data_IF_626758531279
#
_entry.id   IF_626758531279
#
_cell.length_a   1.000
_cell.length_b   1.000
_cell.length_c   1.000
_cell.angle_alpha   90.00
_cell.angle_beta   90.00
_cell.angle_gamma   90.00
#
_symmetry.space_group_name_H-M   'P 1'
#
loop_
_entity.id
_entity.type
_entity.pdbx_description
1 polymer ?
#
# COMPACT_ATOMS: atom_id res chain seq x y z
N UNK A 1 -36.30 -23.76 -14.45
CA UNK A 1 -34.66 -23.22 -14.67
C UNK A 1 -34.35 -21.68 -14.51
N UNK A 2 -35.75 -20.81 -15.17
CA UNK A 2 -35.38 -19.35 -15.05
C UNK A 2 -36.29 -18.68 -13.71
N UNK A 3 -36.63 -19.56 -13.05
CA UNK A 3 -37.36 -18.59 -11.67
C UNK A 3 -36.08 -18.65 -10.86
N UNK A 4 -35.39 -19.43 -10.86
CA UNK A 4 -34.56 -19.31 -9.31
C UNK A 4 -32.94 -18.19 -10.07
N UNK A 5 -32.80 -18.24 -11.09
CA UNK A 5 -31.92 -16.87 -11.62
C UNK A 5 -32.71 -15.43 -11.40
N UNK A 6 -33.83 -15.65 -11.67
CA UNK A 6 -34.40 -14.27 -10.90
C UNK A 6 -34.62 -13.97 -9.94
N UNK A 7 -34.75 -14.99 -8.82
CA UNK A 7 -35.06 -15.02 -7.41
C UNK A 7 -33.09 -14.78 -6.87
N UNK A 8 -32.08 -15.10 -7.52
CA UNK A 8 -30.82 -15.03 -6.90
C UNK A 8 -30.53 -13.49 -7.68
N UNK A 9 -30.71 -12.89 -8.70
CA UNK A 9 -30.82 -11.37 -8.63
C UNK A 9 -31.48 -10.50 -7.81
N UNK A 10 -33.05 -10.82 -7.80
CA UNK A 10 -33.20 -10.08 -6.20
C UNK A 10 -32.45 -10.40 -5.28
N UNK A 11 -32.47 -11.52 -4.59
CA UNK A 11 -31.51 -11.63 -3.44
C UNK A 11 -30.73 -11.00 -3.53
N UNK A 12 -29.72 -10.64 -4.40
CA UNK A 12 -28.59 -10.00 -4.65
C UNK A 12 -28.66 -8.18 -4.79
N UNK A 13 -29.75 -7.97 -4.63
CA UNK A 13 -29.66 -6.18 -3.93
C UNK A 13 -30.70 -6.39 -2.65
N UNK A 14 -31.18 -7.53 -2.53
CA UNK A 14 -32.20 -7.11 -1.25
C UNK A 14 -30.57 -7.57 -0.06
N UNK A 15 -29.28 -8.22 -0.09
CA UNK A 15 -28.43 -8.75 0.67
C UNK A 15 -28.26 -7.35 1.49
N UNK A 16 -27.72 -7.10 2.60
CA UNK A 16 -27.44 -5.85 3.18
C UNK A 16 -25.90 -6.23 2.87
N UNK A 17 -25.17 -5.35 2.15
CA UNK A 17 -23.80 -4.89 2.02
C UNK A 17 -23.22 -4.54 3.08
N UNK A 18 -22.78 -5.58 3.88
CA UNK A 18 -21.73 -5.22 5.34
C UNK A 18 -20.71 -4.74 4.88
N UNK A 19 -20.30 -3.64 5.38
CA UNK A 19 -19.26 -2.86 5.32
C UNK A 19 -17.98 -3.89 6.29
N UNK A 20 -17.02 -4.17 5.90
CA UNK A 20 -16.22 -4.92 6.64
C UNK A 20 -15.18 -4.10 7.70
N UNK A 21 -15.01 -4.47 8.65
CA UNK A 21 -14.28 -3.67 9.66
C UNK A 21 -12.09 -4.28 9.09
N UNK A 22 -11.54 -3.35 8.53
CA UNK A 22 -10.11 -3.76 7.96
C UNK A 22 -9.19 -2.92 8.78
N UNK A 23 -8.47 -3.60 9.41
CA UNK A 23 -7.33 -2.87 10.41
C UNK A 23 -6.26 -2.86 9.02
N UNK A 24 -5.51 -1.71 8.58
CA UNK A 24 -4.76 -2.09 7.67
C UNK A 24 -3.30 -1.40 8.84
N UNK A 25 -2.55 -2.32 9.02
CA UNK A 25 -1.54 -2.07 10.05
C UNK A 25 -0.45 -1.60 8.90
N UNK A 26 0.13 -0.45 9.51
CA UNK A 26 0.87 0.06 8.41
C UNK A 26 2.52 0.69 8.85
N UNK A 27 3.29 -0.41 8.95
CA UNK A 27 4.94 -0.04 10.14
C UNK A 27 5.48 0.61 8.84
N UNK A 28 5.79 2.20 9.30
CA UNK A 28 5.80 3.36 8.22
C UNK A 28 7.41 3.75 8.42
N UNK A 29 7.96 2.43 8.22
CA UNK A 29 9.25 2.08 8.02
C UNK A 29 9.76 2.64 6.66
N UNK A 30 8.90 2.74 5.72
CA UNK A 30 9.69 3.49 4.12
C UNK A 30 8.43 4.37 3.83
N UNK A 31 8.54 5.86 3.32
CA UNK A 31 7.63 6.71 2.48
C UNK A 31 6.63 5.89 1.68
N UNK A 32 7.52 4.88 0.92
CA UNK A 32 6.35 3.90 -0.65
C UNK A 32 6.00 2.97 0.24
N UNK A 33 5.80 2.68 1.41
CA UNK A 33 4.91 1.24 1.96
C UNK A 33 3.50 2.08 2.94
N UNK A 34 4.05 3.51 3.42
CA UNK A 34 3.17 4.36 3.77
C UNK A 34 2.21 5.06 2.41
N UNK A 35 2.60 5.33 1.81
CA UNK A 35 1.78 5.56 0.49
C UNK A 35 1.47 4.63 -0.35
N UNK A 36 1.93 3.20 -0.19
CA UNK A 36 0.83 2.25 -0.79
C UNK A 36 -0.38 2.25 0.01
N UNK A 37 0.49 1.60 1.45
CA UNK A 37 -1.03 1.23 2.40
C UNK A 37 -1.86 2.09 2.44
N UNK A 38 -1.42 3.54 2.92
CA UNK A 38 -2.67 4.83 2.42
C UNK A 38 -3.57 4.35 1.45
N UNK A 39 -2.81 4.87 0.52
CA UNK A 39 -4.23 4.48 -1.20
C UNK A 39 -4.78 2.85 -1.11
N UNK A 40 -4.13 1.65 -0.44
CA UNK A 40 -5.29 0.99 -0.69
C UNK A 40 -6.31 0.85 0.72
N UNK A 41 -6.07 1.71 2.00
CA UNK A 41 -6.91 2.25 3.19
C UNK A 41 -8.33 2.89 2.27
N UNK A 42 -7.70 3.89 1.96
CA UNK A 42 -8.50 5.08 0.90
C UNK A 42 -9.41 4.40 0.13
N UNK A 43 -8.99 3.61 -1.11
CA UNK A 43 -9.72 2.53 -1.78
C UNK A 43 -10.64 1.78 -1.06
N UNK A 44 -10.55 0.92 -0.07
CA UNK A 44 -11.24 0.43 0.84
C UNK A 44 -12.21 1.23 1.34
N UNK A 45 -11.95 2.16 1.82
CA UNK A 45 -12.67 3.30 2.67
C UNK A 45 -14.05 3.42 1.64
N UNK A 46 -13.56 3.86 -0.08
CA UNK A 46 -14.61 4.86 -0.41
C UNK A 46 -15.31 3.60 -0.99
N UNK A 47 -15.27 2.33 -0.84
CA UNK A 47 -16.20 0.91 -1.17
C UNK A 47 -16.98 0.52 0.06
N UNK A 48 -17.00 1.22 0.70
CA UNK A 48 -17.69 1.62 1.83
C UNK A 48 -17.42 0.50 3.57
N UNK A 49 -15.92 -0.07 3.31
CA UNK A 49 -15.58 -0.47 4.56
C UNK A 49 -15.53 0.18 5.87
N UNK A 50 -15.67 0.10 6.65
CA UNK A 50 -15.04 0.55 7.46
C UNK A 50 -13.38 0.29 8.21
N UNK A 51 -12.32 1.37 7.82
CA UNK A 51 -10.82 0.99 7.29
C UNK A 51 -10.23 1.92 9.07
N UNK A 52 -9.66 1.23 9.59
CA UNK A 52 -8.44 1.62 10.69
C UNK A 52 -6.73 1.50 10.01
N UNK A 53 -6.47 2.49 9.51
CA UNK A 53 -4.81 2.33 9.82
C UNK A 53 -4.00 3.01 11.54
N UNK A 54 -3.67 1.56 11.71
CA UNK A 54 -2.71 1.83 13.29
C UNK A 54 -1.50 1.74 12.24
N UNK A 55 -1.08 2.55 12.84
CA UNK A 55 0.70 2.79 12.10
C UNK A 55 1.41 2.69 13.37
N UNK A 56 2.43 1.50 13.42
CA UNK A 56 3.29 1.08 14.27
C UNK A 56 4.36 2.52 15.38
N UNK A 57 4.24 3.64 14.13
CA UNK A 57 4.85 4.45 14.89
C UNK A 57 3.78 5.22 16.16
N UNK A 58 2.46 5.32 15.96
CA UNK A 58 1.63 5.90 17.06
C UNK A 58 1.64 4.55 18.32
N UNK A 59 1.55 3.26 18.22
CA UNK A 59 1.92 2.64 19.33
C UNK A 59 3.09 2.64 19.79
N UNK A 60 4.82 3.31 19.32
CA UNK A 60 5.82 3.59 19.63
C UNK A 60 5.81 5.07 20.48
N UNK A 61 4.95 5.69 19.93
CA UNK A 61 5.12 7.43 20.80
C UNK A 61 4.06 7.28 21.76
N UNK A 62 2.95 6.31 21.73
CA UNK A 62 1.80 5.78 22.99
C UNK A 62 2.73 5.27 23.95
N UNK A 63 3.56 4.33 23.83
CA UNK A 63 4.53 3.94 24.90
C UNK A 63 5.58 4.83 25.40
N UNK A 64 5.91 6.02 24.52
CA UNK A 64 6.98 6.93 24.85
C UNK A 64 5.96 7.49 25.86
N UNK A 65 4.60 8.31 25.21
CA UNK A 65 4.17 9.26 26.29
C UNK A 65 4.26 8.39 27.86
N UNK A 66 3.68 7.33 27.79
CA UNK A 66 3.55 6.20 29.00
C UNK A 66 4.54 6.70 29.70
N UNK A 67 5.81 6.14 29.19
CA UNK A 67 7.38 5.94 29.79
C UNK A 67 7.50 7.74 30.71
N UNK A 68 7.34 8.33 29.61
CA UNK A 68 7.22 10.46 29.88
C UNK A 68 6.67 10.57 30.89
N UNK A 69 5.11 10.12 31.29
CA UNK A 69 4.16 10.22 32.22
C UNK A 69 4.28 9.42 33.79
N UNK A 70 5.00 8.38 33.45
CA UNK A 70 5.90 7.53 34.90
C UNK A 70 7.43 8.25 35.52
N UNK A 71 7.75 9.05 34.33
CA UNK A 71 8.99 9.78 35.02
C UNK A 71 9.01 11.15 34.98
N UNK A 72 7.94 12.17 34.66
CA UNK A 72 7.69 13.41 34.60
C UNK A 72 6.57 13.76 35.10
N UNK A 73 5.68 13.32 35.59
CA UNK A 73 4.18 13.47 36.15
C UNK A 73 3.22 12.98 35.51
N UNK A 74 1.96 12.78 35.35
CA UNK A 74 0.67 12.36 34.70
C UNK A 74 -0.07 13.57 34.70
N UNK A 75 0.39 14.75 34.42
CA UNK A 75 0.33 16.13 34.16
C UNK A 75 0.74 16.07 32.36
N UNK A 76 1.42 15.29 32.06
CA UNK A 76 2.13 15.64 30.57
C UNK A 76 1.11 15.51 29.31
N UNK A 77 0.87 16.31 28.62
CA UNK A 77 0.12 16.33 27.71
C UNK A 77 0.38 15.13 26.80
N UNK A 78 -0.46 15.00 26.04
CA UNK A 78 -0.70 13.77 24.82
C UNK A 78 0.13 14.41 23.69
N UNK A 79 1.22 13.57 22.93
CA UNK A 79 2.12 13.84 21.71
C UNK A 79 1.30 14.32 21.15
N UNK A 80 -0.01 13.44 20.51
CA UNK A 80 -0.88 14.45 19.31
C UNK A 80 -1.36 15.66 19.86
N UNK A 81 -1.54 16.16 20.65
CA UNK A 81 -1.83 17.50 21.18
C UNK A 81 -0.75 18.42 21.12
N UNK A 82 1.00 18.04 21.72
CA UNK A 82 1.93 18.35 21.38
C UNK A 82 2.64 18.88 20.05
N UNK A 83 2.08 17.49 19.25
CA UNK A 83 2.97 17.53 17.97
C UNK A 83 1.67 18.92 17.21
N UNK A 84 0.35 18.73 17.34
CA UNK A 84 -0.31 19.41 17.10
C UNK A 84 -0.12 21.18 17.04
N UNK A 85 0.29 21.70 18.33
CA UNK A 85 0.22 23.08 19.67
C UNK A 85 1.95 23.40 19.02
N UNK A 86 2.67 22.41 18.30
CA UNK A 86 3.98 23.04 18.39
C UNK A 86 4.07 24.02 17.07
N UNK A 87 4.90 24.99 17.18
CA UNK A 87 5.09 26.10 16.40
C UNK A 87 5.68 25.95 14.99
N UNK A 88 6.99 25.39 15.33
CA UNK A 88 7.90 24.78 14.36
C UNK A 88 8.41 23.60 14.75
N UNK A 89 8.71 23.00 13.32
CA UNK A 89 9.37 20.94 13.39
C UNK A 89 10.24 21.36 12.74
N UNK A 90 11.15 20.89 13.36
CA UNK A 90 12.83 20.87 12.87
C UNK A 90 12.96 19.00 12.49
N UNK A 91 13.15 19.17 10.90
CA UNK A 91 13.42 17.88 10.45
C UNK A 91 14.72 17.89 10.02
N UNK A 92 15.13 16.41 10.00
CA UNK A 92 16.43 16.26 9.72
C UNK A 92 16.33 15.56 7.94
N UNK A 93 15.94 16.48 7.03
CA UNK A 93 15.54 16.59 6.19
C UNK A 93 16.36 17.50 4.48
N UNK A 94 16.82 17.08 3.86
CA UNK A 94 17.41 18.15 2.87
C UNK A 94 16.20 17.72 1.24
N UNK A 95 15.33 19.21 1.20
CA UNK A 95 14.53 18.97 0.19
C UNK A 95 15.06 18.74 -1.22
N UNK A 96 16.60 18.71 -1.41
CA UNK A 96 16.80 18.77 -2.95
C UNK A 96 16.83 16.90 -2.63
N UNK A 97 17.47 16.30 -1.56
CA UNK A 97 17.77 15.09 -1.79
C UNK A 97 16.54 14.21 -1.53
N UNK A 98 16.11 14.78 -0.37
CA UNK A 98 14.27 13.87 0.08
C UNK A 98 13.55 13.91 -0.84
N UNK A 99 12.16 12.75 -0.90
CA UNK A 99 11.20 12.97 -1.82
C UNK A 99 10.43 13.86 -1.06
N UNK A 100 10.08 14.50 -2.80
CA UNK A 100 8.56 15.42 -2.49
C UNK A 100 7.55 14.98 -1.46
N UNK A 101 6.97 15.58 -0.47
CA UNK A 101 6.38 15.31 0.34
C UNK A 101 5.81 16.64 0.78
N UNK A 102 4.48 16.40 0.94
CA UNK A 102 3.06 17.37 1.59
C UNK A 102 3.91 18.07 2.91
N UNK A 103 4.41 19.64 3.48
CA UNK A 103 4.62 20.12 4.53
C UNK A 103 3.93 21.08 4.89
N UNK A 104 3.84 21.41 6.30
CA UNK A 104 3.34 22.39 6.18
C UNK A 104 4.27 23.64 6.50
N UNK A 105 4.12 24.80 6.43
CA UNK A 105 4.94 26.16 6.70
C UNK A 105 5.47 26.09 8.11
N UNK A 106 5.44 25.15 8.68
CA UNK A 106 5.98 25.45 10.37
C UNK A 106 6.97 24.40 10.03
N UNK A 107 7.15 23.75 8.84
CA UNK A 107 8.54 22.35 9.16
C UNK A 107 9.37 23.11 8.48
N UNK A 108 10.57 23.00 9.08
CA UNK A 108 12.07 24.05 8.88
C UNK A 108 12.71 22.37 8.74
N UNK A 109 13.10 22.22 7.32
CA UNK A 109 14.26 21.14 6.94
C UNK A 109 15.85 21.20 7.45
N UNK A 110 16.45 20.57 8.07
CA UNK A 110 18.04 20.81 8.87
C UNK A 110 18.71 20.14 8.30
N UNK A 111 19.04 19.29 7.27
CA UNK A 111 19.90 18.07 6.95
C UNK A 111 21.27 18.29 7.25
N UNK A 112 21.14 16.88 8.04
CA UNK A 112 22.55 16.40 8.49
C UNK A 112 22.37 16.99 10.04
N UNK A 113 21.65 17.61 10.41
CA UNK A 113 21.54 18.18 12.20
C UNK A 113 22.00 16.75 13.22
N UNK A 114 21.62 15.86 12.86
CA UNK A 114 22.93 14.49 13.99
C UNK A 114 24.00 14.44 13.28
N UNK A 115 24.63 14.90 12.58
CA UNK A 115 26.13 14.65 11.77
C UNK A 115 26.66 15.35 12.39
N UNK A 116 27.90 14.43 12.94
CA UNK A 116 28.84 15.23 13.63
C UNK A 116 29.94 15.19 12.90
N UNK A 117 30.54 15.99 11.90
CA UNK A 117 31.76 16.18 11.01
C UNK A 117 33.06 15.72 11.90
N UNK A 118 32.95 16.48 12.56
CA UNK A 118 34.40 16.82 13.50
C UNK A 118 34.64 15.70 13.91
N UNK A 119 33.82 15.14 14.85
CA UNK A 119 33.87 13.47 15.33
C UNK A 119 34.32 12.36 14.23
N UNK A 120 33.58 12.08 13.35
CA UNK A 120 33.50 11.41 11.69
C UNK A 120 35.20 11.56 11.04
N UNK A 121 35.85 13.00 10.93
CA UNK A 121 37.23 12.96 10.86
C UNK A 121 38.26 12.36 11.80
N UNK A 122 37.79 12.92 12.94
CA UNK A 122 38.93 11.74 14.15
C UNK A 122 38.73 10.64 13.91
N UNK A 123 37.59 9.76 13.55
CA UNK A 123 37.78 8.57 13.75
C UNK A 123 38.69 7.78 12.20
N UNK A 124 39.72 7.13 12.94
CA UNK A 124 40.34 6.34 11.81
C UNK A 124 40.04 4.49 11.54
N UNK A 125 40.27 4.33 10.35
CA UNK A 125 39.93 3.22 9.87
C UNK A 125 41.32 2.44 10.96
N UNK A 126 41.35 1.08 11.22
CA UNK A 126 42.26 0.35 11.84
C UNK A 126 42.81 -0.01 10.91
N UNK A 127 43.88 -0.44 11.59
CA UNK A 127 45.48 -0.97 10.26
C UNK A 127 44.44 -2.52 9.36
N UNK A 128 43.42 -3.07 10.27
CA UNK A 128 43.17 -4.40 9.44
C UNK A 128 42.43 -4.10 7.97
N UNK A 129 41.07 -2.74 8.60
CA UNK A 129 40.83 -2.30 7.55
C UNK A 129 41.50 -2.06 6.30
N UNK A 130 42.55 -0.74 6.70
CA UNK A 130 43.58 0.08 5.80
C UNK A 130 44.09 -1.21 4.89
N UNK A 131 44.94 -2.28 5.59
CA UNK A 131 45.21 -3.34 4.85
C UNK A 131 44.06 -4.30 4.38
N UNK A 132 43.24 -4.09 3.77
CA UNK A 132 41.96 -4.79 3.29
C UNK A 132 41.81 -3.68 2.00
N UNK A 133 41.24 -2.60 1.97
CA UNK A 133 40.71 -1.60 1.72
C UNK A 133 42.34 -1.16 0.69
N UNK A 134 43.24 -1.21 0.95
CA UNK A 134 44.83 -0.51 0.15
C UNK A 134 44.83 -2.13 -1.02
N UNK A 135 44.32 -3.42 -0.94
CA UNK A 135 44.52 -4.18 -1.40
C UNK A 135 43.86 -4.28 -3.59
N UNK A 136 43.46 -2.90 -3.36
CA UNK A 136 42.71 -2.93 -4.72
C UNK A 136 42.36 -1.19 -4.99
N UNK A 137 42.82 -0.58 -5.90
CA UNK A 137 42.51 0.61 -6.31
C UNK A 137 41.57 1.47 -6.17
N UNK A 138 39.86 0.50 -6.75
CA UNK A 138 38.78 0.68 -6.80
C UNK A 138 37.76 -0.20 -5.19
N UNK A 139 37.08 0.36 -4.61
CA UNK A 139 36.48 -0.56 -3.38
C UNK A 139 35.13 -0.47 -3.55
N UNK A 140 34.23 -1.12 -3.09
CA UNK A 140 32.92 -0.96 -2.87
C UNK A 140 32.12 -1.39 -1.99
N UNK A 141 31.82 -0.37 -0.87
CA UNK A 141 31.05 -0.73 0.35
C UNK A 141 29.52 -0.81 -0.23
N UNK A 142 29.18 -2.12 0.82
CA UNK A 142 27.87 -2.61 0.76
C UNK A 142 27.32 -2.65 2.26
N UNK A 143 26.34 -1.88 2.58
CA UNK A 143 26.03 -1.90 3.69
C UNK A 143 24.12 -2.06 3.96
N UNK A 144 23.49 -3.04 4.35
CA UNK A 144 22.06 -3.13 4.85
C UNK A 144 21.56 -2.71 5.79
N UNK A 145 22.58 -1.95 6.87
CA UNK A 145 22.16 -1.05 7.86
C UNK A 145 22.04 -2.27 8.97
N UNK A 146 21.45 -2.08 10.22
CA UNK A 146 21.21 -2.88 11.20
C UNK A 146 20.16 -3.89 12.10
N UNK A 147 18.93 -3.34 10.79
CA UNK A 147 17.72 -4.23 11.18
C UNK A 147 18.14 -5.25 10.09
N UNK A 148 18.56 -5.05 8.78
CA UNK A 148 18.93 -6.77 7.84
C UNK A 148 20.38 -7.28 7.86
N UNK A 149 20.36 -7.68 9.35
CA UNK A 149 22.13 -8.20 9.77
C UNK A 149 22.82 -8.81 8.00
N UNK A 150 23.61 -8.90 7.47
CA UNK A 150 24.15 -9.54 6.45
C UNK A 150 24.51 -11.07 6.65
N UNK A 151 24.61 -11.47 8.00
CA UNK A 151 24.55 -13.16 8.76
C UNK A 151 23.38 -13.63 7.78
N UNK A 152 22.48 -12.98 7.77
CA UNK A 152 21.20 -13.57 7.74
C UNK A 152 21.26 -14.42 6.44
N UNK A 153 21.85 -13.90 5.36
CA UNK A 153 22.05 -14.01 4.25
C UNK A 153 22.38 -15.34 3.53
N UNK A 154 21.21 -16.18 3.35
CA UNK A 154 21.59 -17.43 2.12
C UNK A 154 22.95 -17.75 2.14
N UNK A 155 23.36 -18.84 1.85
CA UNK A 155 25.10 -18.89 1.14
C UNK A 155 24.77 -18.97 0.20
N UNK A 156 24.12 -19.32 -0.78
CA UNK A 156 23.89 -18.91 -2.04
C UNK A 156 24.29 -17.13 -2.11
N UNK A 157 23.41 -16.93 -1.43
CA UNK A 157 24.24 -15.23 -1.91
C UNK A 157 25.18 -14.38 -1.56
N UNK A 158 25.77 -15.01 -0.31
CA UNK A 158 27.38 -15.08 -0.27
C UNK A 158 28.56 -14.27 -0.73
N UNK A 159 28.34 -15.81 -1.44
CA UNK A 159 29.50 -16.26 -2.17
C UNK A 159 29.31 -16.32 -4.03
N UNK A 160 28.40 -16.03 -4.51
CA UNK A 160 28.03 -15.89 -6.10
C UNK A 160 27.41 -14.78 -6.62
N UNK A 161 27.75 -14.38 -7.73
CA UNK A 161 27.04 -13.11 -8.51
C UNK A 161 25.95 -12.72 -7.62
N UNK A 162 25.49 -11.37 -7.94
CA UNK A 162 24.14 -11.15 -7.48
C UNK A 162 23.17 -11.21 -8.62
N UNK A 163 22.96 -11.88 -9.57
CA UNK A 163 21.75 -11.89 -10.80
C UNK A 163 20.29 -12.39 -9.76
N UNK A 164 20.59 -13.40 -8.93
CA UNK A 164 19.31 -12.96 -8.13
C UNK A 164 18.54 -12.18 -7.14
N UNK A 165 19.59 -10.71 -7.23
CA UNK A 165 18.79 -9.64 -7.47
C UNK A 165 18.62 -8.77 -8.45
N UNK A 166 18.27 -9.44 -9.77
CA UNK A 166 17.43 -9.32 -10.79
C UNK A 166 16.05 -8.93 -10.74
N UNK A 167 15.37 -7.68 -10.05
CA UNK A 167 14.12 -7.72 -10.01
C UNK A 167 13.54 -8.09 -11.14
N UNK A 168 12.58 -9.39 -10.32
CA UNK A 168 11.81 -10.24 -11.57
C UNK A 168 11.18 -9.51 -12.51
N UNK A 169 10.81 -8.49 -12.34
CA UNK A 169 9.92 -7.44 -13.67
C UNK A 169 11.26 -7.11 -14.78
N UNK A 170 12.25 -7.52 -14.81
CA UNK A 170 13.22 -7.45 -15.87
C UNK A 170 13.17 -8.44 -17.12
N UNK A 171 12.45 -9.68 -16.26
CA UNK A 171 12.16 -10.75 -16.97
C UNK A 171 10.72 -10.95 -17.70
N UNK A 172 9.61 -9.89 -17.50
CA UNK A 172 8.31 -9.79 -17.91
C UNK A 172 8.40 -9.48 -19.19
N UNK A 173 7.35 -9.94 -19.82
CA UNK A 173 6.91 -9.46 -21.48
C UNK A 173 5.81 -8.65 -20.89
N UNK A 174 6.00 -7.35 -22.32
CA UNK A 174 5.39 -6.32 -22.40
C UNK A 174 4.27 -6.47 -22.09
N UNK A 175 3.18 -7.62 -22.10
CA UNK A 175 1.56 -7.70 -21.65
C UNK A 175 1.61 -7.67 -20.49
N UNK A 176 2.44 -8.48 -19.75
CA UNK A 176 2.67 -8.73 -17.98
C UNK A 176 2.95 -7.48 -17.68
N UNK A 177 3.64 -6.58 -17.86
CA UNK A 177 4.34 -5.56 -16.92
C UNK A 177 3.63 -4.32 -17.71
N UNK A 178 2.71 -4.40 -18.43
CA UNK A 178 1.46 -3.91 -18.71
C UNK A 178 -0.04 -3.77 -17.92
N UNK A 179 0.22 -5.07 -17.32
CA UNK A 179 -1.03 -5.68 -16.94
C UNK A 179 -2.15 -6.16 -17.89
N UNK A 180 -1.74 -5.84 -19.59
CA UNK A 180 -2.46 -6.34 -20.38
C UNK A 180 -3.65 -7.30 -19.94
N UNK A 181 -2.89 -8.69 -19.93
CA UNK A 181 -3.44 -9.72 -19.42
C UNK A 181 -4.26 -9.55 -18.12
N UNK A 182 -4.35 -9.19 -17.12
CA UNK A 182 -5.07 -8.42 -16.14
C UNK A 182 -6.79 -7.85 -16.91
N UNK A 183 -6.06 -6.70 -17.52
CA UNK A 183 -7.08 -5.92 -18.28
C UNK A 183 -7.85 -7.07 -19.11
N UNK A 184 -7.66 -7.53 -20.14
CA UNK A 184 -8.15 -8.63 -21.08
C UNK A 184 -9.07 -9.19 -19.92
N UNK A 185 -8.74 -10.22 -18.87
CA UNK A 185 -9.88 -11.06 -18.18
C UNK A 185 -10.65 -10.13 -17.90
N UNK A 186 -10.46 -8.52 -17.25
CA UNK A 186 -11.91 -7.91 -16.69
C UNK A 186 -12.92 -7.10 -18.03
N UNK A 187 -11.91 -7.18 -18.90
CA UNK A 187 -12.86 -6.33 -20.45
C UNK A 187 -13.67 -7.84 -20.79
N UNK A 188 -12.90 -9.06 -20.91
CA UNK A 188 -13.83 -10.45 -21.19
C UNK A 188 -14.69 -10.73 -20.72
N UNK A 189 -14.96 -10.38 -18.98
CA UNK A 189 -16.01 -10.30 -18.08
C UNK A 189 -16.99 -9.15 -18.46
N UNK A 190 -16.85 -8.08 -18.63
CA UNK A 190 -17.95 -7.14 -19.26
C UNK A 190 -18.11 -7.28 -20.02
N UNK A 191 -17.80 -8.19 -21.31
CA UNK A 191 -18.52 -8.24 -22.01
C UNK A 191 -19.44 -9.60 -22.00
N UNK A 192 -19.19 -10.61 -21.11
CA UNK A 192 -19.70 -11.72 -21.40
C UNK A 192 -21.09 -11.41 -20.53
N UNK A 193 -20.91 -10.35 -19.00
CA UNK A 193 -21.97 -9.58 -18.30
C UNK A 193 -23.12 -8.94 -19.48
N UNK A 194 -22.58 -7.99 -20.07
CA UNK A 194 -23.42 -7.38 -21.54
C UNK A 194 -23.99 -8.06 -22.17
N UNK A 195 -23.63 -9.06 -23.10
CA UNK A 195 -24.30 -10.02 -23.88
C UNK A 195 -25.46 -10.92 -23.05
N UNK A 196 -24.99 -11.35 -21.58
CA UNK A 196 -26.04 -12.16 -20.84
C UNK A 196 -26.91 -11.28 -20.58
N UNK A 197 -26.95 -9.91 -20.78
CA UNK A 197 -28.27 -8.60 -20.22
C UNK A 197 -29.08 -8.67 -21.40
N UNK A 198 -28.30 -8.74 -22.87
CA UNK A 198 -28.66 -8.73 -23.92
C UNK A 198 -29.55 -9.97 -24.51
N UNK A 199 -28.96 -11.04 -23.90
CA UNK A 199 -29.77 -12.18 -24.55
C UNK A 199 -31.14 -12.48 -23.57
N UNK A 200 -30.90 -12.05 -21.93
CA UNK A 200 -32.36 -12.03 -21.69
C UNK A 200 -33.01 -10.92 -21.68
N UNK A 201 -32.72 -9.90 -22.09
CA UNK A 201 -33.99 -8.72 -22.37
C UNK A 201 -34.71 -9.39 -23.77
N UNK A 202 -33.74 -9.82 -24.60
CA UNK A 202 -34.67 -10.47 -25.76
C UNK A 202 -35.35 -11.38 -25.59
N UNK A 203 -34.95 -12.49 -24.46
CA UNK A 203 -35.48 -13.58 -24.06
C UNK A 203 -37.04 -13.22 -23.53
N UNK A 204 -36.73 -12.24 -22.81
CA UNK A 204 -37.90 -11.89 -22.07
C UNK A 204 -38.88 -10.74 -23.06
N UNK A 205 -38.49 -10.36 -23.81
CA UNK A 205 -39.35 -9.19 -24.66
C UNK A 205 -40.04 -10.72 -25.83
N UNK A 206 -39.40 -11.50 -26.05
CA UNK A 206 -39.68 -12.83 -27.02
C UNK A 206 -40.82 -13.00 -26.46
N UNK A 207 -41.19 -13.55 -24.87
CA UNK A 207 -42.17 -14.26 -24.08
C UNK A 207 -43.32 -13.74 -23.72
N UNK A 208 -42.67 -12.23 -23.47
CA UNK A 208 -44.35 -10.87 -23.80
C UNK A 208 -44.91 -10.68 -24.98
N UNK A 209 -44.23 -10.83 -25.97
CA UNK A 209 -44.82 -10.29 -28.01
C UNK A 209 -45.68 -11.72 -27.54
N UNK A 210 -45.26 -12.92 -27.14
CA UNK A 210 -45.87 -14.09 -27.42
C UNK A 210 -47.34 -14.57 -26.51
N UNK A 211 -47.60 -13.56 -25.12
CA UNK A 211 -48.25 -13.79 -24.44
C UNK A 211 -49.42 -12.53 -24.75
N UNK A 212 -49.26 -11.25 -25.68
CA UNK A 212 -50.27 -10.62 -26.67
C UNK A 212 -50.52 -11.01 -27.40
N UNK A 213 -50.10 -12.10 -28.67
CA UNK A 213 -50.44 -12.28 -29.66
C UNK A 213 -51.61 -13.90 -29.29
N UNK A 214 -51.49 -14.12 -28.02
CA UNK A 214 -52.41 -15.46 -27.68
C UNK A 214 -53.79 -14.74 -26.81
N UNK A 215 -54.67 -13.55 -27.46
CA UNK A 215 -55.53 -13.39 -26.99
C UNK A 215 -56.56 -13.65 -28.15
N UNK A 216 -57.85 -14.24 -28.06
CA UNK A 216 -58.42 -15.00 -29.29
C UNK A 216 -59.84 -13.75 -29.45
N UNK A 217 -59.35 -13.27 -30.38
CA UNK A 217 -60.78 -12.53 -31.15
C UNK A 217 -62.08 -12.80 -31.03
N UNK A 218 -63.03 -12.83 -29.32
CA UNK A 218 -64.06 -13.00 -29.32
C UNK A 218 -64.89 -12.57 -30.53
N UNK A 219 -65.44 -13.57 -31.35
CA UNK A 219 -66.79 -13.22 -32.00
C UNK A 219 -67.63 -13.30 -31.22
N UNK A 220 -68.45 -11.84 -31.28
CA UNK A 220 -69.91 -12.15 -30.97
C UNK A 220 -70.33 -11.99 -32.46
N UNK A 221 -71.84 -12.45 -32.33
CA UNK A 221 -72.95 -11.90 -33.27
C UNK A 221 -73.65 -11.10 -32.16
#
# INVERSE_FOLDING_TARGET
MIFYKFIFVILSVILPINSLNILVYSPAFAASHSNFLGKLADTLTERGHNVEINTALEEMYDGETKTYREYLGNDLPDWRELVAKASLYFVNSNPFLDFPRQVLQKTIPIGGISVNIKWIKQQKLTDEWNKILERRPKNMLISFGSMVKAMHMPKKWRHGPFPDMDPYGRHLNYFQRTFLDIYALFAFAYVTMFVAVVVITRFVYSRIKGFYYLKPTEKAE
#
